data_IF_849454646564
#
_entry.id   IF_849454646564
#
_cell.length_a   1.000
_cell.length_b   1.000
_cell.length_c   1.000
_cell.angle_alpha   90.00
_cell.angle_beta   90.00
_cell.angle_gamma   90.00
#
_symmetry.space_group_name_H-M   'P 1'
#
loop_
_entity.id
_entity.type
_entity.pdbx_description
1 polymer ?
#
# COMPACT_ATOMS: atom_id res chain seq x y z
N UNK A 1 -22.03 14.20 56.45
CA UNK A 1 -20.70 14.83 55.64
C UNK A 1 -20.88 14.26 54.55
N UNK A 2 -20.70 14.88 53.08
CA UNK A 2 -20.87 14.20 51.81
C UNK A 2 -19.19 13.90 51.22
N UNK A 3 -19.39 12.91 50.49
CA UNK A 3 -17.93 12.19 50.22
C UNK A 3 -17.17 13.24 48.77
N UNK A 4 -16.91 14.39 48.55
CA UNK A 4 -16.67 15.40 47.61
C UNK A 4 -15.46 14.76 47.01
N UNK A 5 -14.39 14.50 47.88
CA UNK A 5 -13.51 14.16 46.90
C UNK A 5 -13.14 13.02 46.15
N UNK A 6 -14.21 11.99 46.09
CA UNK A 6 -14.24 10.71 45.88
C UNK A 6 -14.84 10.77 44.29
N UNK A 7 -15.88 12.17 43.79
CA UNK A 7 -16.00 11.84 42.81
C UNK A 7 -15.05 12.85 41.74
N UNK A 8 -14.47 13.77 42.12
CA UNK A 8 -13.10 14.37 41.90
C UNK A 8 -12.48 13.87 41.13
N UNK A 9 -11.78 12.66 41.72
CA UNK A 9 -11.29 11.82 41.33
C UNK A 9 -11.18 10.51 40.05
N UNK A 10 -12.72 10.49 40.22
CA UNK A 10 -13.25 9.81 39.11
C UNK A 10 -13.84 10.53 38.09
N UNK A 11 -14.06 11.96 37.93
CA UNK A 11 -13.79 12.80 36.56
C UNK A 11 -12.36 13.00 36.45
N UNK A 12 -11.56 12.85 36.89
CA UNK A 12 -10.07 13.16 36.31
C UNK A 12 -9.53 11.91 35.29
N UNK A 13 -9.99 10.63 36.22
CA UNK A 13 -9.41 9.09 35.18
C UNK A 13 -10.23 9.33 33.76
N UNK A 14 -11.86 9.65 33.95
CA UNK A 14 -12.05 9.99 32.46
C UNK A 14 -11.82 10.76 31.40
N UNK A 15 -11.05 11.77 32.02
CA UNK A 15 -10.84 13.05 31.08
C UNK A 15 -9.37 12.35 30.77
N UNK A 16 -8.36 11.51 31.40
CA UNK A 16 -7.39 10.82 30.56
C UNK A 16 -7.41 10.26 29.79
N UNK A 17 -8.76 9.38 29.72
CA UNK A 17 -8.86 8.45 28.94
C UNK A 17 -9.05 8.76 27.73
N UNK A 18 -9.86 9.96 27.38
CA UNK A 18 -10.27 11.07 25.92
C UNK A 18 -8.90 11.92 25.31
N UNK A 19 -7.60 12.00 25.97
CA UNK A 19 -6.93 12.50 25.05
C UNK A 19 -5.83 11.39 24.51
N UNK A 20 -6.01 10.37 24.21
CA UNK A 20 -5.43 9.40 23.25
C UNK A 20 -5.48 9.51 21.60
N UNK A 21 -3.89 10.49 21.40
CA UNK A 21 -3.94 11.10 20.28
C UNK A 21 -3.90 9.48 19.21
N UNK A 22 -5.19 10.46 18.46
CA UNK A 22 -5.56 9.84 17.38
C UNK A 22 -4.39 9.98 16.23
N UNK A 23 -3.63 9.34 16.95
CA UNK A 23 -1.75 9.36 15.89
C UNK A 23 -1.92 7.36 14.82
N UNK A 24 -2.85 7.44 14.83
CA UNK A 24 -3.18 6.25 13.97
C UNK A 24 -2.89 6.46 12.34
N UNK A 25 -2.37 7.70 11.61
CA UNK A 25 -2.25 7.81 10.82
C UNK A 25 -1.05 8.03 10.64
N UNK A 26 -0.34 6.98 10.84
CA UNK A 26 0.58 6.66 10.30
C UNK A 26 0.93 6.73 8.88
N UNK A 27 1.32 7.64 7.91
CA UNK A 27 1.14 7.55 7.12
C UNK A 27 2.46 6.86 5.89
N UNK A 28 2.02 6.15 4.56
CA UNK A 28 2.88 5.10 4.24
C UNK A 28 4.60 5.87 4.09
N UNK A 29 4.59 6.52 4.42
CA UNK A 29 6.10 7.63 4.31
C UNK A 29 6.63 7.25 5.33
N UNK A 30 6.11 6.76 6.60
CA UNK A 30 7.02 6.12 7.79
C UNK A 30 7.76 4.90 7.22
N UNK A 31 6.76 3.99 7.06
CA UNK A 31 7.21 2.46 7.13
C UNK A 31 7.94 2.27 5.46
N UNK A 32 7.78 3.05 4.28
CA UNK A 32 8.24 2.62 3.48
C UNK A 32 9.65 3.95 2.70
N UNK A 33 10.70 3.76 1.66
CA UNK A 33 11.29 4.84 1.55
C UNK A 33 11.50 4.76 0.08
N UNK A 34 10.47 5.91 -0.11
CA UNK A 34 10.30 6.05 -1.43
C UNK A 34 11.73 6.56 -2.10
N UNK A 35 12.24 6.92 -1.75
CA UNK A 35 14.07 7.91 -2.08
C UNK A 35 14.55 6.09 -2.94
N UNK A 36 14.66 5.36 -2.38
CA UNK A 36 15.15 4.01 -2.79
C UNK A 36 13.86 3.21 -3.75
N UNK A 37 12.79 3.40 -4.18
CA UNK A 37 12.11 2.59 -5.04
C UNK A 37 12.94 2.28 -6.21
N UNK A 38 12.72 1.01 -6.79
CA UNK A 38 13.33 0.13 -7.54
C UNK A 38 12.18 -0.79 -8.08
N UNK A 39 12.69 -1.13 -9.17
CA UNK A 39 11.70 -1.92 -10.17
C UNK A 39 12.47 -3.45 -10.30
N UNK A 40 11.27 -4.42 -10.28
CA UNK A 40 11.55 -5.92 -10.53
C UNK A 40 10.71 -6.73 -11.05
N UNK A 41 11.17 -7.30 -11.98
CA UNK A 41 10.62 -9.04 -12.82
C UNK A 41 9.62 -9.93 -11.36
N UNK A 42 8.62 -10.47 -11.55
CA UNK A 42 7.78 -11.18 -10.31
C UNK A 42 6.80 -11.89 -10.64
N UNK A 43 6.58 -12.96 -10.20
CA UNK A 43 5.29 -13.95 -10.89
C UNK A 43 4.39 -13.48 -9.66
N UNK A 44 2.77 -13.45 -9.61
CA UNK A 44 1.86 -13.60 -8.61
C UNK A 44 1.82 -14.64 -7.90
N UNK A 45 1.79 -14.88 -6.76
CA UNK A 45 1.10 -15.97 -6.35
C UNK A 45 0.36 -15.62 -5.52
N UNK A 46 -0.43 -14.34 -4.86
CA UNK A 46 -2.01 -14.36 -4.50
C UNK A 46 -1.94 -12.50 -4.58
N UNK A 47 -3.71 -12.02 -4.50
CA UNK A 47 -4.06 -10.56 -4.83
C UNK A 47 -4.99 -10.68 -3.70
N UNK A 48 -4.98 -9.54 -3.13
CA UNK A 48 -6.09 -9.68 -1.71
C UNK A 48 -6.84 -8.05 -2.02
N UNK A 49 -7.79 -8.07 -2.98
CA UNK A 49 -8.48 -6.30 -2.56
C UNK A 49 -9.32 -6.54 -1.28
N UNK A 50 -8.26 -6.35 -0.69
CA UNK A 50 -8.52 -5.72 0.89
C UNK A 50 -8.84 -4.11 1.27
N UNK A 51 -9.46 -3.57 2.03
CA UNK A 51 -9.77 -2.44 2.39
C UNK A 51 -9.14 -2.35 4.22
N UNK A 52 -8.10 -0.87 4.25
CA UNK A 52 -8.17 0.20 2.95
C UNK A 52 -7.60 -0.25 1.81
N UNK A 53 -6.22 -0.85 2.28
CA UNK A 53 -4.99 -1.26 0.71
C UNK A 53 -5.34 -2.80 0.16
N UNK A 54 -5.37 -2.88 -1.03
CA UNK A 54 -5.36 -4.18 -1.83
C UNK A 54 -3.24 -4.04 -1.20
N UNK A 55 -3.56 -5.91 -1.17
CA UNK A 55 -2.20 -6.34 -1.03
C UNK A 55 -1.89 -7.50 -2.14
N UNK A 56 -0.55 -7.53 -2.17
CA UNK A 56 -0.27 -8.15 -3.72
C UNK A 56 1.17 -8.89 -2.81
N UNK A 57 1.23 -10.47 -3.13
CA UNK A 57 1.80 -11.28 -2.68
C UNK A 57 2.70 -12.00 -4.04
N UNK A 58 3.74 -12.02 -4.38
CA UNK A 58 4.83 -12.64 -5.55
C UNK A 58 5.94 -13.29 -5.30
N UNK A 59 6.24 -13.61 -6.01
CA UNK A 59 7.68 -13.74 -6.30
C UNK A 59 9.04 -13.54 -7.42
N UNK A 60 9.96 -13.71 -6.63
CA UNK A 60 10.86 -12.64 -7.78
C UNK A 60 12.16 -13.57 -7.39
N UNK A 61 12.70 -13.94 -8.62
CA UNK A 61 14.28 -14.84 -8.87
C UNK A 61 15.77 -13.76 -8.90
N UNK A 62 16.12 -14.52 -7.76
CA UNK A 62 17.28 -13.64 -7.56
C UNK A 62 18.34 -14.24 -8.67
N UNK A 63 20.18 -13.70 -8.53
CA UNK A 63 20.66 -13.50 -9.37
C UNK A 63 21.00 -15.09 -9.63
N UNK A 64 20.64 -16.21 -8.91
CA UNK A 64 21.14 -17.10 -8.46
C UNK A 64 20.18 -18.20 -8.90
N UNK A 65 19.13 -17.92 -9.35
CA UNK A 65 17.60 -18.30 -9.78
C UNK A 65 16.84 -18.40 -8.38
N UNK A 66 17.62 -18.62 -7.11
CA UNK A 66 16.57 -18.97 -6.00
C UNK A 66 15.54 -18.00 -5.78
N UNK A 67 14.23 -18.39 -5.62
CA UNK A 67 12.67 -17.80 -5.34
C UNK A 67 12.74 -16.91 -3.95
N UNK A 68 12.63 -15.66 -3.88
CA UNK A 68 12.37 -14.86 -3.02
C UNK A 68 11.13 -14.13 -2.89
N UNK A 69 10.64 -14.75 -1.85
CA UNK A 69 9.12 -13.98 -1.35
C UNK A 69 8.94 -12.93 -1.06
N UNK A 70 8.40 -11.97 -1.52
CA UNK A 70 7.75 -10.47 -1.66
C UNK A 70 6.19 -10.78 -1.31
N UNK A 71 6.36 -9.53 -0.56
CA UNK A 71 4.71 -8.55 -0.31
C UNK A 71 4.34 -7.15 -0.43
N UNK A 72 3.22 -6.55 -1.12
CA UNK A 72 3.55 -5.10 -0.99
C UNK A 72 2.06 -4.77 -0.66
N UNK A 73 1.80 -3.19 -0.25
CA UNK A 73 0.97 -2.29 -0.34
C UNK A 73 0.38 -2.23 -1.27
N UNK A 74 -0.55 -2.24 -1.79
CA UNK A 74 -1.22 -1.04 -3.05
C UNK A 74 -1.18 0.39 -2.57
N UNK A 75 -0.47 1.44 -3.25
CA UNK A 75 -0.75 2.41 -2.91
C UNK A 75 -2.08 3.71 -2.86
N UNK A 76 -3.02 3.15 -4.08
CA UNK A 76 -4.31 3.81 -3.86
C UNK A 76 -4.88 2.56 -3.11
N UNK A 77 -6.04 2.59 -2.56
CA UNK A 77 -6.95 2.35 -1.50
C UNK A 77 -7.63 1.41 -2.31
N UNK A 78 -8.72 0.73 -1.50
CA UNK A 78 -9.41 -0.27 -2.46
C UNK A 78 -10.69 0.74 -3.01
N UNK A 79 -11.27 1.97 -2.42
CA UNK A 79 -11.97 2.90 -2.92
C UNK A 79 -11.59 3.48 -4.54
N UNK A 80 -10.48 4.43 -4.24
CA UNK A 80 -9.99 5.14 -5.22
C UNK A 80 -9.94 3.71 -6.52
N UNK A 81 -9.21 2.58 -6.36
CA UNK A 81 -9.16 1.72 -7.44
C UNK A 81 -10.76 1.45 -7.99
N UNK A 82 -11.58 1.59 -7.36
CA UNK A 82 -12.88 1.60 -7.88
C UNK A 82 -13.20 2.14 -8.71
N UNK A 83 -13.20 3.82 -8.16
CA UNK A 83 -13.35 5.05 -8.68
C UNK A 83 -12.45 4.89 -10.20
N UNK A 84 -11.97 4.14 -10.62
CA UNK A 84 -10.59 4.17 -11.41
C UNK A 84 -10.77 3.14 -12.44
N UNK A 85 -11.84 2.25 -12.20
CA UNK A 85 -12.50 1.16 -12.66
C UNK A 85 -11.78 -0.38 -12.37
N UNK A 86 -10.89 -0.38 -11.95
CA UNK A 86 -9.85 -1.14 -11.14
C UNK A 86 -11.07 -2.20 -10.08
N UNK A 87 -12.43 -2.27 -10.08
CA UNK A 87 -12.70 -3.20 -8.94
C UNK A 87 -12.11 -4.30 -8.90
N UNK A 88 -13.09 -5.16 -7.92
CA UNK A 88 -12.77 -6.37 -7.38
C UNK A 88 -12.27 -7.06 -8.36
N UNK A 89 -13.33 -7.69 -8.92
CA UNK A 89 -13.73 -8.81 -10.10
C UNK A 89 -12.19 -8.51 -11.24
N UNK A 90 -12.11 -7.34 -11.26
CA UNK A 90 -11.16 -7.08 -12.65
C UNK A 90 -9.49 -7.05 -12.34
N UNK A 91 -9.52 -6.74 -10.84
CA UNK A 91 -8.39 -6.18 -10.31
C UNK A 91 -8.21 -7.75 -10.07
N UNK A 92 -8.74 -8.71 -9.51
CA UNK A 92 -8.26 -10.23 -9.76
C UNK A 92 -8.32 -11.31 -10.33
N UNK A 93 -8.99 -10.82 -11.89
CA UNK A 93 -8.77 -11.53 -13.00
C UNK A 93 -6.93 -11.36 -13.49
N UNK A 94 -6.93 -9.59 -13.44
CA UNK A 94 -5.78 -8.91 -14.06
C UNK A 94 -4.44 -9.83 -13.07
N UNK A 95 -4.23 -9.83 -11.49
CA UNK A 95 -3.61 -10.15 -11.16
C UNK A 95 -3.92 -11.44 -10.70
N UNK A 96 -3.90 -12.41 -11.20
CA UNK A 96 -4.38 -13.84 -10.82
C UNK A 96 -2.82 -14.26 -10.32
N UNK A 97 -2.92 -15.40 -9.63
CA UNK A 97 -1.72 -16.20 -9.49
C UNK A 97 -1.02 -16.58 -10.94
N UNK A 98 0.11 -17.00 -10.74
CA UNK A 98 1.51 -17.16 -12.07
C UNK A 98 1.10 -16.19 -13.09
N UNK A 99 0.31 -15.24 -13.00
CA UNK A 99 0.74 -13.73 -13.70
C UNK A 99 2.42 -13.14 -13.54
N UNK A 100 3.31 -12.91 -14.44
CA UNK A 100 4.32 -11.97 -14.66
C UNK A 100 4.21 -10.78 -14.81
N UNK A 101 4.38 -10.09 -13.80
CA UNK A 101 4.37 -8.74 -13.81
C UNK A 101 6.03 -7.88 -13.71
N UNK A 102 6.26 -6.39 -14.22
CA UNK A 102 7.23 -5.88 -13.74
C UNK A 102 6.36 -4.47 -12.54
N UNK A 103 7.21 -4.85 -11.42
CA UNK A 103 6.73 -3.92 -10.25
C UNK A 103 7.97 -2.72 -9.84
N UNK A 104 7.45 -2.00 -9.79
CA UNK A 104 8.10 -0.25 -8.86
C UNK A 104 7.45 -0.58 -7.50
N UNK A 105 8.31 -0.62 -6.78
CA UNK A 105 8.06 -0.33 -4.82
C UNK A 105 8.87 0.07 -4.56
N UNK A 106 8.45 1.11 -3.25
CA UNK A 106 9.58 1.92 -2.06
C UNK A 106 9.57 0.56 -1.71
N UNK A 107 10.40 0.11 -0.88
CA UNK A 107 11.02 -0.75 -0.16
C UNK A 107 10.94 -0.34 1.74
N UNK A 108 10.30 -1.19 2.20
CA UNK A 108 9.82 -1.33 3.84
C UNK A 108 11.57 -0.58 4.80
N UNK A 109 11.32 0.73 5.30
CA UNK A 109 12.42 0.62 6.22
C UNK A 109 13.26 -0.03 7.05
N UNK A 110 12.35 -1.38 7.58
CA UNK A 110 12.25 -2.11 8.59
C UNK A 110 13.54 -3.36 7.84
N UNK A 111 14.00 -3.12 6.41
CA UNK A 111 14.71 -4.09 5.43
C UNK A 111 13.89 -5.38 5.44
N UNK A 112 12.87 -5.42 5.41
CA UNK A 112 12.41 -7.15 5.25
C UNK A 112 11.48 -6.95 4.04
N UNK A 113 11.55 -7.75 3.19
CA UNK A 113 11.16 -8.32 1.77
C UNK A 113 9.46 -7.94 1.60
N UNK A 114 8.70 -6.95 2.14
CA UNK A 114 7.66 -5.76 1.89
C UNK A 114 7.96 -4.37 1.31
N UNK A 115 7.52 -3.92 0.52
CA UNK A 115 7.43 -2.57 -0.44
C UNK A 115 5.91 -1.92 -0.44
N UNK A 116 5.52 -0.95 -0.95
CA UNK A 116 4.53 0.01 -1.23
C UNK A 116 4.69 -0.04 -2.51
N UNK A 117 3.94 -0.63 -3.20
CA UNK A 117 3.82 -0.71 -4.80
C UNK A 117 2.90 0.47 -5.42
N UNK A 118 3.96 1.00 -6.25
CA UNK A 118 3.64 2.53 -7.01
C UNK A 118 3.19 2.02 -8.20
N UNK A 119 3.82 0.83 -8.91
CA UNK A 119 3.43 0.70 -9.91
C UNK A 119 3.11 -0.65 -10.78
N UNK A 120 2.81 -1.35 -11.37
CA UNK A 120 2.68 -2.60 -12.20
C UNK A 120 2.02 -2.56 -12.93
N UNK A 121 3.19 -3.27 -13.96
CA UNK A 121 3.33 -3.60 -15.75
C UNK A 121 3.05 -4.80 -15.95
N UNK A 122 1.98 -5.16 -16.50
CA UNK A 122 1.76 -6.63 -17.32
C UNK A 122 2.38 -6.96 -18.23
N UNK A 123 2.49 -8.55 -18.37
CA UNK A 123 2.91 -8.76 -19.48
C UNK A 123 3.39 -8.35 -20.92
N UNK A 124 2.39 -7.46 -21.55
CA UNK A 124 2.06 -6.93 -22.97
C UNK A 124 2.49 -5.58 -22.47
N UNK A 125 3.29 -5.21 -21.36
CA UNK A 125 3.65 -3.58 -21.28
C UNK A 125 2.00 -2.83 -20.60
N UNK A 126 1.03 -3.36 -20.56
CA UNK A 126 -0.19 -2.42 -20.13
C UNK A 126 -0.22 -2.53 -18.27
N UNK A 127 -0.75 -1.27 -18.02
CA UNK A 127 -0.51 -0.84 -17.04
C UNK A 127 -1.63 -1.31 -15.76
N UNK A 128 -1.52 -1.77 -14.80
CA UNK A 128 -2.25 -2.94 -14.58
C UNK A 128 -2.49 -1.68 -12.68
N UNK A 129 -4.05 -1.50 -12.79
CA UNK A 129 -4.36 -1.17 -11.33
C UNK A 129 -4.39 0.77 -11.78
N UNK A 130 -3.85 1.53 -13.05
CA UNK A 130 -3.98 2.67 -13.18
C UNK A 130 -3.24 2.93 -12.55
N UNK A 131 -1.79 2.79 -11.77
CA UNK A 131 -1.15 2.98 -10.98
C UNK A 131 -0.01 3.69 -12.00
N UNK A 132 -0.09 4.80 -11.39
CA UNK A 132 0.50 6.60 -12.09
C UNK A 132 2.20 6.54 -11.13
N UNK A 133 3.33 6.49 -11.86
CA UNK A 133 4.56 6.60 -11.16
C UNK A 133 4.45 7.84 -10.27
N UNK A 134 5.05 8.30 -9.07
CA UNK A 134 4.97 8.88 -8.28
C UNK A 134 5.57 10.02 -8.52
N UNK A 135 5.10 11.02 -9.14
CA UNK A 135 6.16 12.82 -9.67
C UNK A 135 5.77 12.83 -11.31
N UNK A 136 4.78 11.90 -11.85
CA UNK A 136 4.18 11.52 -12.70
C UNK A 136 3.15 12.87 -13.32
N UNK A 137 3.13 13.39 -14.19
CA UNK A 137 2.25 14.32 -14.15
C UNK A 137 0.82 13.42 -14.82
N UNK A 138 -0.54 14.23 -14.27
CA UNK A 138 -1.51 13.84 -14.55
C UNK A 138 -1.66 13.14 -16.04
N UNK A 139 -2.74 12.22 -15.96
CA UNK A 139 -2.75 12.49 -17.90
C UNK A 139 -3.48 13.12 -17.88
N UNK A 140 -3.29 13.77 -18.80
CA UNK A 140 -3.90 15.36 -19.75
C UNK A 140 -3.09 16.48 -19.16
N UNK A 141 -2.67 17.22 -18.28
CA UNK A 141 -1.80 18.03 -18.12
C UNK A 141 -0.94 18.45 -19.49
N UNK A 142 -1.36 19.05 -20.38
CA UNK A 142 -0.89 19.40 -21.69
C UNK A 142 -0.09 20.62 -21.24
N UNK A 143 1.15 20.47 -21.45
CA UNK A 143 2.16 22.06 -21.21
C UNK A 143 1.92 23.17 -22.54
N UNK A 144 1.19 23.71 -21.98
CA UNK A 144 0.94 24.84 -22.75
C UNK A 144 2.25 25.72 -23.06
N UNK A 145 2.54 25.69 -24.05
CA UNK A 145 3.78 26.54 -23.84
C UNK A 145 3.35 28.15 -24.74
#
# INVERSE_FOLDING_TARGET
MYNWNRNILSLASLAVALVMPLAAHHGSAVSYDQSKAFTLKATVTEFRYANPHPQLYFDVKDEKGNVVHWSGEIAPNAAQLQQEGWGKKRSEAALAPGTEVTITLAPSRAGTNVGLINKIVGPTGESILGLTPLGAPAPGAETKQ
#
